data_IF_613435589420
#
_entry.id   IF_613435589420
#
_cell.length_a   1.000
_cell.length_b   1.000
_cell.length_c   1.000
_cell.angle_alpha   90.00
_cell.angle_beta   90.00
_cell.angle_gamma   90.00
#
_symmetry.space_group_name_H-M   'P 1'
#
loop_
_entity.id
_entity.type
_entity.pdbx_description
1 polymer ?
#
# COMPACT_ATOMS: atom_id res chain seq x y z
N UNK A 1 0.11 -3.46 2.75
CA UNK A 1 -1.28 -3.58 3.31
C UNK A 1 -1.07 -3.44 5.31
N UNK A 2 -0.02 -4.23 6.05
CA UNK A 2 -0.63 -3.76 7.72
C UNK A 2 -0.22 -2.13 7.65
N UNK A 3 0.44 -1.46 6.89
CA UNK A 3 -0.13 -0.02 6.75
C UNK A 3 -1.53 0.79 7.34
N UNK A 4 -2.62 -0.08 7.21
CA UNK A 4 -3.96 0.41 7.01
C UNK A 4 -4.73 -0.29 8.02
N UNK A 5 -3.72 -1.10 9.28
CA UNK A 5 -4.19 -1.74 10.55
C UNK A 5 -3.33 -1.19 11.82
N UNK A 6 -4.06 -1.51 13.05
CA UNK A 6 -3.11 -1.25 14.27
C UNK A 6 -1.64 -1.97 14.29
N UNK A 7 -0.59 -1.60 14.97
CA UNK A 7 -0.84 0.17 15.30
C UNK A 7 -0.26 0.92 14.12
N UNK A 8 0.34 0.61 13.00
CA UNK A 8 0.71 1.17 11.89
C UNK A 8 -0.22 2.30 11.03
N UNK A 9 -1.81 2.18 11.00
CA UNK A 9 -2.28 3.03 10.53
C UNK A 9 -2.23 4.07 11.49
N UNK A 10 -1.71 4.44 12.62
CA UNK A 10 -1.40 5.76 13.14
C UNK A 10 -0.95 6.24 12.66
N UNK A 11 0.39 6.21 11.78
CA UNK A 11 0.77 6.97 10.69
C UNK A 11 -0.34 7.97 9.63
N UNK A 12 -1.34 7.53 9.53
CA UNK A 12 -2.80 8.40 8.48
C UNK A 12 -3.16 8.28 9.56
N UNK A 13 -3.03 9.23 10.78
CA UNK A 13 -4.29 9.09 11.88
C UNK A 13 -5.46 9.91 11.21
N UNK A 14 -5.73 10.89 10.40
CA UNK A 14 -6.58 11.49 9.17
C UNK A 14 -7.49 10.58 8.64
N UNK A 15 -6.87 9.13 8.72
CA UNK A 15 -7.82 8.38 8.19
C UNK A 15 -9.08 8.40 9.37
N UNK A 16 -8.60 7.83 10.21
CA UNK A 16 -8.93 6.88 11.65
C UNK A 16 -10.44 8.53 12.28
N UNK A 17 -9.44 9.63 12.56
CA UNK A 17 -10.10 10.99 12.70
C UNK A 17 -11.39 11.45 11.90
N UNK A 18 -10.54 11.93 10.87
CA UNK A 18 -11.44 12.71 10.16
C UNK A 18 -11.68 11.78 8.76
N UNK A 19 -12.09 10.60 8.86
CA UNK A 19 -12.63 10.07 7.54
C UNK A 19 -11.50 9.91 6.00
N UNK A 20 -10.98 10.54 6.03
CA UNK A 20 -9.82 11.32 4.53
C UNK A 20 -8.52 11.16 5.19
N UNK A 21 -7.99 10.98 3.88
CA UNK A 21 -6.08 10.82 3.65
C UNK A 21 -5.81 11.94 2.91
N UNK A 22 -5.49 12.48 3.10
CA UNK A 22 -4.41 13.77 2.27
C UNK A 22 -3.43 13.17 1.85
N UNK A 23 -2.82 13.32 0.46
CA UNK A 23 -1.94 12.96 0.19
C UNK A 23 -1.48 13.13 -0.98
N UNK A 24 -0.54 13.43 -1.08
CA UNK A 24 0.46 13.81 -2.40
C UNK A 24 1.03 12.80 -3.82
N UNK A 25 -0.16 11.81 -3.74
CA UNK A 25 0.19 11.12 -4.87
C UNK A 25 -0.77 11.96 -5.75
N UNK A 26 -0.66 11.39 -6.94
CA UNK A 26 -1.80 11.87 -8.18
C UNK A 26 -3.06 10.44 -7.92
N UNK A 27 -4.30 11.20 -8.71
CA UNK A 27 -5.34 10.48 -8.23
C UNK A 27 -5.51 8.99 -9.45
N UNK A 28 -4.78 8.89 -10.36
CA UNK A 28 -4.28 7.64 -10.95
C UNK A 28 -2.81 6.60 -10.40
N UNK A 29 -2.54 7.60 -9.49
CA UNK A 29 -1.35 6.94 -9.24
C UNK A 29 -1.49 5.50 -8.58
N UNK A 30 -1.04 4.57 -9.27
CA UNK A 30 -1.16 3.17 -8.77
C UNK A 30 0.19 2.76 -7.51
N UNK A 31 -0.56 2.62 -6.48
CA UNK A 31 0.32 2.40 -4.78
C UNK A 31 0.38 0.46 -4.97
N UNK A 32 1.61 0.49 -5.04
CA UNK A 32 2.14 -1.11 -4.45
C UNK A 32 1.62 -1.84 -3.00
N UNK A 33 0.93 -2.25 -3.04
CA UNK A 33 0.44 -2.83 -1.61
C UNK A 33 0.32 -4.18 -1.62
N UNK A 34 1.58 -4.30 -0.42
CA UNK A 34 2.25 -5.36 0.14
C UNK A 34 1.46 -6.26 1.51
N UNK A 35 1.53 -7.27 1.19
CA UNK A 35 1.57 -8.19 1.93
C UNK A 35 2.64 -9.13 2.51
N UNK A 36 2.95 -8.61 3.96
CA UNK A 36 3.99 -9.57 4.57
C UNK A 36 4.04 -10.97 4.87
N UNK A 37 3.05 -11.50 4.62
CA UNK A 37 2.78 -13.25 4.13
C UNK A 37 3.35 -13.28 2.63
N UNK A 38 3.04 -12.52 1.93
CA UNK A 38 3.41 -13.07 0.41
C UNK A 38 5.05 -12.87 0.31
N UNK A 39 5.83 -11.53 1.05
CA UNK A 39 6.82 -11.61 1.43
C UNK A 39 7.41 -12.72 1.59
N UNK A 40 7.04 -13.07 3.10
CA UNK A 40 7.76 -14.48 3.61
C UNK A 40 7.61 -15.39 2.73
N UNK A 41 6.32 -15.83 1.57
CA UNK A 41 6.44 -16.87 0.51
C UNK A 41 7.37 -16.43 -0.04
N UNK A 42 7.27 -15.22 -0.86
CA UNK A 42 8.54 -15.34 -1.97
C UNK A 42 9.79 -15.67 -1.54
N UNK A 43 10.44 -14.95 -0.02
CA UNK A 43 11.44 -15.15 0.28
C UNK A 43 11.97 -16.63 0.66
N UNK A 44 10.80 -17.42 0.64
CA UNK A 44 11.06 -18.90 0.87
C UNK A 44 11.39 -19.65 -0.55
N UNK A 45 10.98 -18.80 -1.05
CA UNK A 45 11.16 -19.60 -3.06
C UNK A 45 11.80 -18.93 -3.40
N UNK A 46 12.67 -17.81 -2.87
CA UNK A 46 14.05 -17.21 -3.16
C UNK A 46 15.12 -18.24 -2.87
N UNK A 47 15.10 -18.69 -0.95
CA UNK A 47 15.91 -19.80 -0.63
C UNK A 47 16.04 -21.53 -0.85
N UNK A 48 14.56 -21.59 -1.64
CA UNK A 48 14.36 -23.06 -2.06
C UNK A 48 15.15 -23.20 -3.79
N UNK A 49 15.01 -21.74 -4.49
CA UNK A 49 15.77 -21.87 -5.89
C UNK A 49 16.71 -20.74 -5.70
N UNK A 50 17.76 -21.02 -5.33
CA UNK A 50 18.85 -19.82 -5.29
C UNK A 50 19.54 -19.24 -6.43
N UNK A 51 19.16 -20.48 -7.74
CA UNK A 51 19.59 -20.17 -8.93
C UNK A 51 19.04 -19.95 -9.74
N UNK A 52 17.21 -19.65 -9.89
CA UNK A 52 16.40 -18.46 -9.85
C UNK A 52 16.83 -16.94 -9.84
N UNK A 53 17.14 -16.98 -8.47
CA UNK A 53 16.90 -15.71 -7.95
C UNK A 53 18.55 -14.74 -7.25
N UNK A 54 19.10 -15.79 -7.75
CA UNK A 54 20.46 -15.15 -7.31
C UNK A 54 20.77 -13.73 -8.41
N UNK A 55 21.13 -12.79 -7.74
CA UNK A 55 21.31 -11.31 -8.17
C UNK A 55 20.59 -11.15 -9.56
N UNK A 56 18.86 -11.40 -8.63
CA UNK A 56 18.18 -10.96 -8.94
C UNK A 56 17.70 -9.61 -8.50
N UNK A 57 17.08 -8.26 -8.89
CA UNK A 57 16.16 -7.46 -8.05
C UNK A 57 14.70 -7.44 -8.70
N UNK A 58 13.82 -7.69 -7.52
CA UNK A 58 12.92 -7.80 -7.83
C UNK A 58 11.50 -6.80 -7.15
N UNK A 59 11.13 -6.28 -7.57
CA UNK A 59 9.91 -4.99 -7.15
C UNK A 59 9.37 -6.43 -6.38
N UNK A 60 8.29 -5.04 -5.24
CA UNK A 60 7.34 -6.41 -4.30
C UNK A 60 6.10 -5.46 -4.35
N UNK A 61 4.83 -6.16 -4.31
CA UNK A 61 3.67 -5.51 -4.72
C UNK A 61 3.10 -6.60 -4.10
N UNK A 62 1.93 -7.51 -3.75
CA UNK A 62 0.53 -8.25 -3.54
C UNK A 62 -0.51 -8.05 -4.56
N UNK A 63 -0.57 -6.56 -4.59
CA UNK A 63 -1.56 -5.46 -5.61
C UNK A 63 -1.11 -4.13 -5.53
N UNK A 64 -1.85 -3.92 -6.69
CA UNK A 64 -1.77 -2.40 -7.34
C UNK A 64 -3.59 -1.89 -7.53
N UNK A 65 -3.71 -0.54 -6.32
CA UNK A 65 -4.43 0.08 -6.11
C UNK A 65 -4.48 1.53 -6.25
N UNK A 66 -5.35 2.51 -6.62
CA UNK A 66 -5.75 4.42 -6.16
C UNK A 66 -5.25 4.47 -4.86
N UNK A 67 -5.17 5.26 -4.35
CA UNK A 67 -5.29 5.78 -2.93
C UNK A 67 -6.78 5.74 -2.71
N UNK A 68 -7.45 5.97 -3.75
CA UNK A 68 -9.34 6.41 -3.26
C UNK A 68 -9.51 4.87 -3.34
N UNK A 69 -9.36 3.79 -4.26
CA UNK A 69 -9.70 2.33 -4.28
C UNK A 69 -9.05 1.58 -3.19
N UNK A 70 -8.01 1.87 -2.59
CA UNK A 70 -7.59 1.36 -1.48
C UNK A 70 -8.54 2.01 -0.32
N UNK A 71 -8.51 3.34 -0.11
CA UNK A 71 -9.75 4.05 0.86
C UNK A 71 -11.22 3.49 1.07
N UNK A 72 -11.61 2.98 -0.15
CA UNK A 72 -13.17 2.22 -0.31
C UNK A 72 -13.09 0.92 -0.27
N UNK A 73 -12.22 0.27 -0.22
CA UNK A 73 -12.07 -1.15 0.70
C UNK A 73 -11.99 -1.44 2.08
N UNK A 74 -11.04 -0.17 2.29
CA UNK A 74 -11.10 -0.27 3.66
C UNK A 74 -12.36 0.72 4.57
N UNK A 75 -12.68 1.63 3.78
CA UNK A 75 -13.98 1.92 4.32
C UNK A 75 -15.26 0.93 4.54
N UNK A 76 -14.80 0.27 3.62
CA UNK A 76 -16.32 -1.00 3.27
C UNK A 76 -16.12 -2.11 4.82
N UNK A 77 -14.61 -2.17 4.74
CA UNK A 77 -14.50 -3.77 5.91
C UNK A 77 -14.49 -2.18 7.36
N UNK A 78 -14.31 -1.45 7.39
CA UNK A 78 -14.84 -0.60 8.78
C UNK A 78 -16.53 0.07 8.67
N UNK A 79 -17.01 -0.24 7.92
CA UNK A 79 -18.35 0.22 7.93
C UNK A 79 -18.77 1.62 7.47
N UNK A 80 -17.90 2.68 7.07
CA UNK A 80 -18.02 4.16 6.50
C UNK A 80 -16.92 4.30 5.74
N UNK A 81 -17.67 5.25 5.29
CA UNK A 81 -16.96 5.97 3.96
C UNK A 81 -15.95 6.69 4.30
N UNK A 82 -14.64 6.82 3.41
CA UNK A 82 -13.59 7.23 3.04
C UNK A 82 -13.08 7.77 2.14
N UNK A 83 -12.13 9.11 1.98
CA UNK A 83 -12.08 9.85 1.15
C UNK A 83 -10.45 10.26 1.01
N UNK A 84 -10.26 10.47 -0.31
CA UNK A 84 -8.52 10.98 -0.39
C UNK A 84 -8.71 12.27 -1.05
N UNK A 85 -8.44 12.75 -0.79
CA UNK A 85 -7.51 14.40 -0.40
C UNK A 85 -6.46 14.59 -1.08
N UNK A 86 -6.00 14.28 -2.95
CA UNK A 86 -4.98 15.04 -3.55
C UNK A 86 -4.61 16.31 -3.40
N UNK A 87 -4.14 16.71 -3.13
CA UNK A 87 -2.94 18.28 -2.72
C UNK A 87 -2.44 18.48 -4.25
N UNK A 88 -2.69 19.63 -4.68
CA UNK A 88 -2.20 20.65 -5.68
C UNK A 88 -1.06 20.55 -5.57
N UNK A 89 -0.19 20.74 -6.57
CA UNK A 89 1.59 20.99 -6.60
C UNK A 89 1.90 22.11 -5.57
N UNK A 90 0.69 23.25 -6.09
CA UNK A 90 1.08 24.17 -4.93
C UNK A 90 1.18 23.92 -3.46
N UNK A 91 0.06 23.69 -2.88
CA UNK A 91 0.04 23.01 -1.86
C UNK A 91 1.18 22.31 -1.01
N UNK A 92 1.56 21.17 -1.78
CA UNK A 92 3.01 20.49 -2.30
C UNK A 92 3.93 21.09 -1.82
N UNK A 93 4.22 22.08 -2.64
CA UNK A 93 5.48 22.88 -2.59
C UNK A 93 5.52 23.91 -1.35
N UNK A 94 4.14 24.16 -0.88
CA UNK A 94 4.65 25.33 0.30
C UNK A 94 4.51 24.63 1.54
N UNK A 95 4.58 23.02 1.68
CA UNK A 95 4.69 21.92 3.09
C UNK A 95 6.24 22.10 3.13
N UNK A 96 6.59 22.15 4.67
CA UNK A 96 7.90 22.67 5.12
C UNK A 96 8.58 20.56 4.36
N UNK A 97 9.80 21.06 3.61
CA UNK A 97 10.84 20.39 2.36
C UNK A 97 10.95 19.08 3.46
N UNK A 98 11.21 18.56 5.23
CA UNK A 98 11.50 17.99 5.51
C UNK A 98 9.91 16.76 6.31
N UNK A 99 8.74 17.09 5.81
CA UNK A 99 7.88 16.80 5.98
C UNK A 99 8.15 14.55 5.08
N UNK A 100 8.53 14.30 5.87
CA UNK A 100 9.04 12.41 5.25
C UNK A 100 7.51 11.93 4.22
N UNK A 101 6.43 12.37 4.82
CA UNK A 101 5.28 11.35 4.32
C UNK A 101 4.88 12.26 2.78
N UNK A 102 5.16 13.35 2.81
CA UNK A 102 4.66 14.14 1.58
C UNK A 102 5.45 13.53 0.57
N UNK A 103 7.28 13.80 0.84
CA UNK A 103 8.44 12.76 -0.05
C UNK A 103 8.36 11.66 -0.53
N UNK A 104 7.96 10.44 0.35
CA UNK A 104 7.57 9.29 -0.19
C UNK A 104 6.24 8.92 -0.91
N UNK A 105 5.30 9.89 -0.73
CA UNK A 105 4.23 9.90 -1.88
C UNK A 105 4.57 10.42 -3.02
N UNK A 106 5.84 11.38 -3.25
CA UNK A 106 6.36 11.78 -4.38
C UNK A 106 7.24 10.34 -4.77
N UNK A 107 7.36 9.96 -4.70
CA UNK A 107 8.36 8.86 -4.80
C UNK A 107 7.88 8.01 -5.35
N UNK A 108 6.46 7.24 -4.78
CA UNK A 108 5.29 6.51 -4.81
C UNK A 108 4.77 6.74 -6.50
N UNK A 109 4.66 7.59 -6.82
CA UNK A 109 3.98 8.30 -7.91
C UNK A 109 3.77 7.34 -8.83
N UNK A 110 5.05 6.96 -9.30
CA UNK A 110 5.72 5.73 -10.24
C UNK A 110 6.03 4.63 -9.70
N UNK A 111 5.86 3.91 -8.69
CA UNK A 111 6.00 3.10 -7.97
C UNK A 111 5.96 1.53 -8.89
N UNK A 112 4.64 1.47 -9.42
CA UNK A 112 4.42 0.41 -10.50
C UNK A 112 4.93 0.80 -11.78
N UNK A 113 5.67 1.67 -12.28
CA UNK A 113 6.54 1.06 -13.30
C UNK A 113 7.81 0.08 -13.04
N UNK A 114 7.64 -0.12 -11.74
CA UNK A 114 9.54 -0.61 -11.29
C UNK A 114 8.25 -2.18 -10.75
N UNK A 115 7.29 -2.28 -10.93
CA UNK A 115 6.44 -3.80 -10.64
C UNK A 115 6.10 -4.60 -11.89
N UNK A 116 6.31 -5.78 -11.25
CA UNK A 116 5.90 -6.90 -12.43
C UNK A 116 4.85 -8.08 -11.35
N UNK A 117 3.53 -7.81 -11.20
CA UNK A 117 2.92 -8.19 -10.45
C UNK A 117 2.58 -9.57 -11.19
N UNK A 118 2.47 -9.64 -12.64
CA UNK A 118 2.50 -11.12 -13.50
C UNK A 118 3.47 -12.00 -12.79
N UNK A 119 4.98 -11.64 -13.13
CA UNK A 119 6.42 -12.72 -12.72
C UNK A 119 6.39 -12.96 -11.27
N UNK A 120 5.48 -11.83 -10.21
CA UNK A 120 5.29 -12.23 -8.92
C UNK A 120 4.34 -13.71 -8.96
N UNK A 121 3.24 -13.53 -9.58
CA UNK A 121 2.16 -14.58 -9.05
C UNK A 121 2.76 -15.65 -9.54
N UNK A 122 3.86 -15.63 -10.17
CA UNK A 122 4.22 -17.15 -11.20
C UNK A 122 5.26 -17.35 -10.14
N UNK A 123 5.52 -17.10 -9.05
CA UNK A 123 6.38 -17.14 -7.36
C UNK A 123 4.94 -17.85 -6.60
N UNK A 124 4.07 -17.10 -6.35
CA UNK A 124 3.42 -17.50 -5.29
C UNK A 124 1.86 -16.98 -5.83
N UNK A 125 0.35 -17.35 -5.12
CA UNK A 125 -0.25 -16.30 -5.48
C UNK A 125 -0.31 -15.27 -4.55
N UNK A 126 -0.62 -14.09 -5.25
CA UNK A 126 -0.64 -12.74 -4.46
C UNK A 126 -2.15 -12.33 -3.58
N UNK A 127 -2.06 -12.03 -2.57
CA UNK A 127 -3.06 -11.77 -1.40
C UNK A 127 -4.05 -10.28 -2.28
N UNK A 128 -5.03 -10.31 -1.88
CA UNK A 128 -5.88 -9.65 -2.53
C UNK A 128 -5.82 -8.00 -1.23
N UNK A 129 -6.26 -7.11 -1.23
CA UNK A 129 -5.97 -6.04 0.34
C UNK A 129 -7.62 -6.09 0.61
N UNK A 130 -8.51 -6.69 -0.25
CA UNK A 130 -10.02 -7.28 0.96
C UNK A 130 -9.72 -8.54 1.40
N UNK A 131 -8.75 -9.65 0.87
CA UNK A 131 -8.59 -10.75 1.47
C UNK A 131 -7.24 -10.83 2.72
N UNK A 132 -6.72 -9.36 2.92
CA UNK A 132 -5.74 -9.19 3.95
C UNK A 132 -6.74 -8.27 5.18
N UNK A 133 -7.96 -7.65 4.64
CA UNK A 133 -8.45 -7.15 5.85
C UNK A 133 -9.74 -7.99 6.31
N UNK A 134 -9.96 -9.27 5.58
CA UNK A 134 -10.59 -9.88 6.21
C UNK A 134 -9.79 -10.88 7.19
N UNK A 135 -8.81 -11.02 6.54
CA UNK A 135 -7.84 -11.50 7.39
C UNK A 135 -7.59 -11.41 8.95
N UNK A 136 -7.34 -10.00 8.72
CA UNK A 136 -7.46 -8.92 9.79
C UNK A 136 -8.10 -8.08 10.36
N UNK A 137 -9.32 -8.75 9.89
CA UNK A 137 -10.55 -8.35 10.89
C UNK A 137 -10.48 -7.66 11.98
N UNK A 138 -10.17 -8.61 13.36
CA UNK A 138 -9.80 -7.98 14.12
C UNK A 138 -9.38 -7.15 14.53
N UNK A 139 -8.20 -6.41 13.59
CA UNK A 139 -7.87 -5.04 14.13
C UNK A 139 -8.06 -4.22 13.35
N UNK A 140 -8.75 -4.75 12.17
CA UNK A 140 -10.16 -3.62 11.23
C UNK A 140 -11.14 -2.70 12.37
N UNK A 141 -11.97 -3.80 13.25
CA UNK A 141 -12.92 -3.63 14.02
C UNK A 141 -12.11 -2.70 15.45
N UNK A 142 -11.17 -2.58 15.55
CA UNK A 142 -10.70 -1.30 16.69
C UNK A 142 -11.28 -0.16 16.26
N UNK A 143 -11.84 0.43 15.24
CA UNK A 143 -12.02 1.73 14.85
C UNK A 143 -13.49 1.85 14.47
#
# INVERSE_FOLDING_TARGET
>A
MANFVEPAINAYSDILEQGTWTTALAPESQLGLLDHEDTARIAVAAFRDPARFHRRVIGMASELRTAQQTLDTLGAAMGRSLTAHFMTEEQIAAEPPWTITFRLNKAMRNMADDLDLEALAEITPLTTFEAFLERERDQVNKF
#
